data_IF_633247650694
#
_entry.id   IF_633247650694
#
_cell.length_a   1.000
_cell.length_b   1.000
_cell.length_c   1.000
_cell.angle_alpha   90.00
_cell.angle_beta   90.00
_cell.angle_gamma   90.00
#
_symmetry.space_group_name_H-M   'P 1'
#
loop_
_entity.id
_entity.type
_entity.pdbx_description
1 polymer ?
#
# COMPACT_ATOMS: atom_id res chain seq x y z
N UNK A 1 8.37 -9.13 -32.88
CA UNK A 1 7.01 -8.42 -33.38
C UNK A 1 5.90 -9.45 -33.06
N UNK A 2 5.11 -8.67 -32.05
CA UNK A 2 5.12 -7.38 -31.40
C UNK A 2 4.99 -6.77 -29.92
N UNK A 3 5.08 -5.65 -29.81
CA UNK A 3 5.55 -5.09 -28.59
C UNK A 3 4.48 -4.59 -28.11
N UNK A 4 3.55 -4.83 -27.84
CA UNK A 4 1.41 -4.43 -28.13
C UNK A 4 0.64 -4.85 -26.30
N UNK A 5 1.31 -5.53 -25.81
CA UNK A 5 0.27 -6.08 -24.71
C UNK A 5 1.05 -5.78 -23.31
N UNK A 6 1.53 -4.71 -22.82
CA UNK A 6 2.23 -4.23 -21.50
C UNK A 6 2.07 -3.01 -21.39
N UNK A 7 1.28 -2.18 -21.45
CA UNK A 7 0.64 -0.80 -21.41
C UNK A 7 -0.75 -0.88 -20.47
N UNK A 8 -1.43 -2.17 -19.51
CA UNK A 8 -3.20 -1.42 -19.24
C UNK A 8 -2.55 -2.04 -17.61
N UNK A 9 -1.87 -1.56 -16.62
CA UNK A 9 -2.18 -1.67 -15.04
C UNK A 9 -1.02 -0.65 -14.35
N UNK A 10 -1.44 0.92 -15.24
CA UNK A 10 -0.85 1.87 -14.32
C UNK A 10 -2.36 2.74 -14.25
N UNK A 11 -2.33 2.58 -12.48
CA UNK A 11 -2.85 3.56 -11.59
C UNK A 11 -4.31 4.33 -12.55
N UNK A 12 -5.55 3.36 -11.92
CA UNK A 12 -6.91 3.86 -11.99
C UNK A 12 -6.86 5.42 -11.19
N UNK A 13 -6.32 6.66 -11.95
CA UNK A 13 -6.50 8.22 -11.98
C UNK A 13 -8.21 7.93 -11.89
N UNK A 14 -8.71 8.55 -10.96
CA UNK A 14 -10.59 9.00 -11.40
C UNK A 14 -10.33 9.95 -12.36
N UNK A 15 -11.11 9.59 -13.28
CA UNK A 15 -10.81 10.66 -14.79
C UNK A 15 -12.34 11.67 -13.69
N UNK A 16 -12.52 12.65 -14.41
CA UNK A 16 -13.26 13.51 -14.35
C UNK A 16 -13.91 14.35 -15.31
N UNK A 17 -14.93 14.60 -15.78
CA UNK A 17 -15.80 15.43 -16.55
C UNK A 17 -16.36 16.72 -16.16
N UNK A 18 -16.09 17.60 -16.87
CA UNK A 18 -16.45 18.97 -16.88
C UNK A 18 -17.98 19.50 -17.53
N UNK A 19 -19.05 19.62 -16.48
CA UNK A 19 -20.68 19.80 -17.41
C UNK A 19 -20.40 21.46 -18.07
N UNK A 20 -20.99 21.76 -19.27
CA UNK A 20 -21.33 23.19 -19.74
C UNK A 20 -21.61 24.06 -18.81
N UNK A 21 -21.94 23.74 -17.28
CA UNK A 21 -22.12 24.50 -15.97
C UNK A 21 -21.35 24.95 -15.36
N UNK A 22 -19.77 24.31 -15.62
CA UNK A 22 -18.94 24.34 -14.92
C UNK A 22 -18.98 23.57 -14.12
N UNK A 23 -19.72 22.51 -13.27
CA UNK A 23 -19.39 21.70 -12.39
C UNK A 23 -18.81 20.43 -12.48
N UNK A 24 -18.31 19.38 -11.70
CA UNK A 24 -17.54 18.46 -11.82
C UNK A 24 -18.41 17.07 -11.47
N UNK A 25 -18.30 15.73 -12.56
CA UNK A 25 -18.72 14.99 -12.10
C UNK A 25 -17.15 14.04 -12.32
N UNK A 26 -17.15 13.05 -11.47
CA UNK A 26 -16.22 12.00 -12.02
C UNK A 26 -17.20 10.83 -12.68
N UNK A 27 -15.89 10.30 -13.69
CA UNK A 27 -16.72 9.38 -15.48
C UNK A 27 -17.79 8.50 -14.33
N UNK A 28 -17.04 7.98 -13.80
CA UNK A 28 -18.02 6.82 -13.41
C UNK A 28 -19.64 7.16 -12.95
N UNK A 29 -19.60 8.53 -12.10
CA UNK A 29 -20.18 8.90 -11.44
C UNK A 29 -21.70 9.77 -12.72
N UNK A 30 -20.95 10.13 -13.65
CA UNK A 30 -21.68 10.86 -15.02
C UNK A 30 -22.42 9.74 -15.85
N UNK A 31 -21.61 8.38 -16.12
CA UNK A 31 -22.33 7.39 -16.43
C UNK A 31 -23.35 7.02 -16.05
N UNK A 32 -22.90 7.00 -14.97
CA UNK A 32 -24.56 6.45 -14.09
C UNK A 32 -25.99 7.18 -14.11
N UNK A 33 -25.26 8.59 -14.09
CA UNK A 33 -26.28 9.34 -13.98
C UNK A 33 -27.29 9.68 -15.69
N UNK A 34 -26.32 9.63 -16.22
CA UNK A 34 -27.20 9.92 -18.24
C UNK A 34 -27.44 8.15 -17.85
N UNK A 35 -27.15 6.96 -17.53
CA UNK A 35 -28.12 5.65 -17.96
C UNK A 35 -29.28 5.71 -16.78
N UNK A 36 -28.95 6.75 -15.86
CA UNK A 36 -30.62 6.43 -15.64
C UNK A 36 -31.71 7.48 -15.93
N UNK A 37 -31.25 8.24 -17.08
CA UNK A 37 -31.84 9.18 -18.10
C UNK A 37 -31.93 10.83 -17.40
N UNK A 38 -30.86 10.68 -16.77
CA UNK A 38 -30.88 12.57 -16.14
C UNK A 38 -29.68 13.21 -17.12
N UNK A 39 -30.49 14.04 -18.00
CA UNK A 39 -29.41 15.17 -18.76
C UNK A 39 -29.56 15.99 -17.84
N UNK A 40 -29.66 16.19 -16.54
CA UNK A 40 -29.52 17.51 -16.06
C UNK A 40 -28.11 17.26 -14.89
N UNK A 41 -27.55 18.58 -14.67
CA UNK A 41 -26.43 18.58 -13.31
C UNK A 41 -27.10 18.33 -12.29
N UNK A 42 -26.43 17.76 -11.40
CA UNK A 42 -26.61 17.55 -9.75
C UNK A 42 -26.56 18.67 -9.21
N UNK A 43 -26.20 19.46 -9.14
CA UNK A 43 -25.69 20.53 -8.21
C UNK A 43 -26.30 21.84 -9.06
N UNK A 44 -26.90 22.29 -10.16
CA UNK A 44 -27.20 23.56 -10.38
C UNK A 44 -28.81 23.32 -11.32
N UNK A 45 -28.93 21.89 -11.44
CA UNK A 45 -30.33 21.22 -12.59
C UNK A 45 -29.92 21.78 -14.48
N UNK A 46 -29.18 22.53 -14.63
CA UNK A 46 -28.85 22.89 -15.91
C UNK A 46 -28.86 21.29 -16.70
N UNK A 47 -29.15 21.89 -18.14
CA UNK A 47 -28.96 20.88 -18.61
C UNK A 47 -27.45 20.09 -19.43
N UNK A 48 -27.23 19.00 -19.24
CA UNK A 48 -26.01 18.23 -19.42
C UNK A 48 -26.39 17.50 -20.81
N UNK A 49 -25.16 17.36 -21.94
CA UNK A 49 -24.93 16.63 -22.98
C UNK A 49 -24.94 14.98 -22.44
N UNK A 50 -25.25 14.51 -23.26
CA UNK A 50 -25.21 12.88 -22.92
C UNK A 50 -24.03 12.37 -23.35
N UNK A 51 -22.84 13.16 -23.29
CA UNK A 51 -21.59 12.65 -23.56
C UNK A 51 -20.89 14.46 -23.18
N UNK A 52 -20.01 14.14 -22.20
CA UNK A 52 -18.77 15.07 -21.48
C UNK A 52 -17.28 14.66 -21.96
N UNK A 53 -16.18 15.87 -22.59
CA UNK A 53 -15.77 15.65 -22.64
C UNK A 53 -14.21 14.83 -20.98
N UNK A 54 -13.61 14.49 -21.12
CA UNK A 54 -13.18 13.78 -20.05
C UNK A 54 -11.26 15.20 -19.68
N UNK A 55 -11.46 15.91 -18.39
CA UNK A 55 -10.28 16.55 -18.48
C UNK A 55 -9.31 16.28 -17.73
N UNK A 56 -8.55 16.00 -18.34
CA UNK A 56 -7.03 14.94 -17.50
C UNK A 56 -6.45 16.13 -16.61
N UNK A 57 -6.49 17.58 -16.38
CA UNK A 57 -5.55 18.59 -15.84
C UNK A 57 -6.68 19.20 -14.24
N UNK A 58 -7.42 18.36 -14.13
CA UNK A 58 -7.96 18.59 -12.72
C UNK A 58 -7.78 18.21 -11.37
N UNK A 59 -6.46 17.32 -11.26
CA UNK A 59 -6.40 17.14 -10.39
C UNK A 59 -5.37 18.04 -9.57
N UNK A 60 -4.67 18.89 -9.91
CA UNK A 60 -3.97 20.23 -9.87
C UNK A 60 -5.28 21.52 -9.60
N UNK A 61 -5.87 21.20 -10.16
CA UNK A 61 -6.72 22.56 -9.58
C UNK A 61 -7.52 22.15 -8.65
N UNK A 62 -8.02 20.99 -7.99
CA UNK A 62 -8.89 20.90 -6.75
C UNK A 62 -7.90 21.07 -6.01
N UNK A 63 -6.66 20.35 -5.89
CA UNK A 63 -5.36 20.62 -5.13
C UNK A 63 -5.29 22.10 -4.56
N UNK A 64 -5.00 22.89 -5.64
CA UNK A 64 -5.18 24.92 -5.65
C UNK A 64 -6.18 25.10 -4.94
N UNK A 65 -7.60 24.68 -5.23
CA UNK A 65 -8.77 25.31 -4.49
C UNK A 65 -9.24 25.00 -3.31
N UNK A 66 -9.02 23.81 -2.84
CA UNK A 66 -8.69 23.24 -1.90
C UNK A 66 -7.98 24.24 -0.77
N UNK A 67 -6.41 24.83 -1.32
CA UNK A 67 -5.75 25.84 -0.80
C UNK A 67 -6.22 26.69 -0.54
N UNK A 68 -7.00 27.24 -1.46
CA UNK A 68 -8.04 28.81 -1.53
C UNK A 68 -9.14 28.97 -0.23
N UNK A 69 -9.70 27.55 -0.17
CA UNK A 69 -10.59 27.91 0.95
C UNK A 69 -10.23 27.47 2.33
N UNK A 70 -8.85 27.75 3.01
CA UNK A 70 -8.40 27.85 4.02
C UNK A 70 -7.63 28.93 4.07
N UNK A 71 -8.47 30.20 3.21
CA UNK A 71 -7.73 31.71 3.80
C UNK A 71 -8.30 32.03 5.39
N UNK A 72 -7.24 31.51 6.46
CA UNK A 72 -7.14 32.00 7.79
C UNK A 72 -5.57 32.34 7.44
N UNK A 73 -5.51 33.56 7.87
CA UNK A 73 -4.62 34.99 7.53
C UNK A 73 -2.82 33.15 8.92
N UNK A 74 -2.53 33.03 7.86
CA UNK A 74 -0.93 32.88 8.57
C UNK A 74 -0.33 31.94 7.18
N UNK A 75 0.52 32.38 6.86
CA UNK A 75 1.75 31.90 5.60
C UNK A 75 2.14 30.61 6.04
N UNK A 76 1.59 29.83 5.50
CA UNK A 76 1.62 28.25 5.68
C UNK A 76 2.06 27.99 4.00
N UNK A 77 3.12 28.32 3.55
CA UNK A 77 3.89 27.39 2.19
C UNK A 77 3.14 25.96 2.53
N UNK A 78 2.47 25.17 1.89
CA UNK A 78 1.97 24.06 1.80
C UNK A 78 3.19 22.86 1.54
N UNK A 79 3.31 22.79 2.60
CA UNK A 79 4.68 21.56 3.12
C UNK A 79 3.98 20.50 1.43
N UNK A 80 4.24 20.38 0.59
CA UNK A 80 4.28 19.65 -0.48
C UNK A 80 4.85 17.98 0.25
N UNK A 81 4.56 17.18 0.98
CA UNK A 81 5.06 15.68 1.69
C UNK A 81 6.28 15.33 0.63
N UNK A 82 7.19 15.88 0.84
CA UNK A 82 8.36 15.18 -0.48
C UNK A 82 8.51 13.87 -0.23
N UNK A 83 8.08 13.10 -1.05
CA UNK A 83 8.26 11.85 -1.69
C UNK A 83 9.76 11.59 -1.70
N UNK A 84 10.18 11.26 -0.73
CA UNK A 84 12.12 10.99 -1.16
C UNK A 84 11.81 9.62 -1.67
N UNK A 85 12.63 9.98 -2.72
CA UNK A 85 13.12 8.95 -3.84
C UNK A 85 14.14 7.40 -3.05
N UNK A 86 13.87 6.75 -3.54
CA UNK A 86 14.60 5.64 -2.81
C UNK A 86 16.28 5.58 -2.87
N UNK A 87 16.95 6.23 -3.64
CA UNK A 87 18.48 6.50 -3.92
C UNK A 87 18.87 7.60 -2.95
N UNK A 88 17.90 8.53 -2.57
CA UNK A 88 17.86 9.07 -1.84
C UNK A 88 17.64 8.84 -0.51
N UNK A 89 17.47 8.17 0.07
CA UNK A 89 17.36 7.73 1.43
C UNK A 89 18.42 7.30 2.12
N UNK A 90 18.69 7.79 3.51
CA UNK A 90 19.75 6.84 4.15
C UNK A 90 19.89 5.45 4.07
N UNK A 91 21.10 4.77 4.10
CA UNK A 91 21.03 3.30 4.12
C UNK A 91 20.65 2.97 5.51
N UNK A 92 20.11 3.46 6.61
CA UNK A 92 20.05 3.47 8.23
C UNK A 92 18.16 3.65 7.97
N UNK A 93 17.57 3.41 9.15
CA UNK A 93 16.10 3.95 9.38
C UNK A 93 16.44 5.19 10.17
N UNK A 94 15.54 6.07 9.89
CA UNK A 94 15.80 7.61 10.25
C UNK A 94 14.38 8.25 10.50
N UNK A 95 14.76 9.03 11.88
CA UNK A 95 13.78 10.07 11.71
C UNK A 95 13.19 11.32 11.42
N UNK A 96 11.79 11.86 11.52
CA UNK A 96 11.96 13.38 11.16
C UNK A 96 11.99 14.22 12.15
N UNK A 97 11.70 15.78 12.33
CA UNK A 97 11.29 16.38 13.27
C UNK A 97 9.85 16.24 13.80
N UNK A 98 9.05 15.45 13.19
CA UNK A 98 7.98 15.28 13.46
C UNK A 98 7.80 13.87 14.50
N UNK A 99 8.85 12.85 14.54
CA UNK A 99 8.53 12.04 15.30
C UNK A 99 8.55 12.16 16.81
N UNK A 100 7.81 11.67 17.47
CA UNK A 100 6.84 12.24 18.97
C UNK A 100 7.56 10.80 19.93
N UNK A 101 8.10 9.85 19.33
CA UNK A 101 8.34 8.20 20.23
C UNK A 101 10.12 8.47 19.56
N UNK A 102 10.70 7.95 20.74
CA UNK A 102 12.08 7.48 20.71
C UNK A 102 12.08 6.32 19.76
N UNK A 103 13.55 6.19 19.34
CA UNK A 103 13.50 4.63 18.62
C UNK A 103 13.15 4.50 17.52
N UNK A 104 12.96 3.22 16.81
CA UNK A 104 12.39 2.98 15.66
C UNK A 104 10.90 3.03 15.65
N UNK A 105 10.22 3.51 16.73
CA UNK A 105 8.58 3.42 16.44
C UNK A 105 8.31 4.45 15.00
N UNK A 106 8.86 5.92 15.32
CA UNK A 106 8.22 6.56 14.38
C UNK A 106 9.87 6.63 13.20
N UNK A 107 10.30 5.70 12.97
CA UNK A 107 11.28 5.88 12.00
C UNK A 107 10.94 5.57 10.42
N UNK A 108 11.40 5.97 10.11
CA UNK A 108 10.91 5.52 8.12
C UNK A 108 12.20 5.19 8.30
N UNK A 109 12.02 3.95 7.27
CA UNK A 109 12.33 2.92 6.37
C UNK A 109 13.54 3.64 5.72
N UNK A 110 14.54 3.49 6.19
CA UNK A 110 15.99 3.77 5.13
C UNK A 110 16.09 3.26 3.63
N UNK A 111 16.67 3.57 2.71
CA UNK A 111 16.97 2.70 1.32
C UNK A 111 16.61 1.30 1.05
N UNK A 112 15.99 0.95 0.13
CA UNK A 112 16.02 -0.70 -0.18
C UNK A 112 17.13 -0.84 -0.76
N UNK A 113 17.67 -2.10 -0.66
CA UNK A 113 19.04 -2.64 -1.01
C UNK A 113 18.65 -3.02 -2.23
N UNK A 114 17.45 -3.87 -2.38
CA UNK A 114 17.06 -4.92 -3.73
C UNK A 114 15.92 -4.06 -4.77
N UNK A 115 16.22 -4.54 -5.59
CA UNK A 115 15.51 -4.46 -6.98
C UNK A 115 14.30 -4.87 -7.01
N UNK A 116 14.02 -6.54 -6.68
CA UNK A 116 12.95 -6.96 -6.71
C UNK A 116 11.60 -5.89 -6.26
N UNK A 117 10.54 -6.38 -7.47
CA UNK A 117 9.39 -6.17 -7.15
C UNK A 117 8.34 -6.38 -5.77
N UNK A 118 7.77 -5.82 -5.13
CA UNK A 118 6.91 -5.77 -4.33
C UNK A 118 6.42 -7.35 -4.00
N UNK A 119 5.93 -7.73 -4.66
CA UNK A 119 5.18 -8.99 -4.94
C UNK A 119 5.59 -10.15 -5.30
N UNK A 120 6.97 -9.57 -5.13
CA UNK A 120 8.23 -10.91 -5.56
C UNK A 120 7.88 -11.90 -5.22
N UNK A 121 7.58 -13.05 -5.65
CA UNK A 121 7.64 -14.50 -4.83
C UNK A 121 9.38 -15.66 -4.70
N UNK A 122 8.95 -15.96 -3.69
CA UNK A 122 10.66 -17.14 -3.80
C UNK A 122 11.38 -16.35 -3.10
N UNK A 123 13.04 -16.51 -3.39
CA UNK A 123 14.26 -16.04 -2.79
C UNK A 123 14.35 -14.77 -3.49
N UNK A 124 15.54 -14.06 -2.81
CA UNK A 124 16.02 -12.76 -3.37
C UNK A 124 17.31 -13.21 -4.05
N UNK A 125 17.96 -13.74 -4.97
CA UNK A 125 18.48 -14.02 -5.32
C UNK A 125 19.60 -12.55 -5.71
N UNK A 126 21.02 -13.25 -6.18
CA UNK A 126 21.98 -12.43 -7.08
C UNK A 126 21.17 -11.28 -7.93
N UNK A 127 20.67 -11.32 -8.61
CA UNK A 127 19.65 -10.71 -9.36
C UNK A 127 19.19 -9.38 -8.77
N UNK A 128 18.29 -9.78 -7.88
CA UNK A 128 18.03 -8.36 -6.92
C UNK A 128 19.16 -7.96 -6.20
N UNK A 129 20.16 -7.56 -6.12
CA UNK A 129 20.92 -6.76 -5.20
C UNK A 129 21.85 -6.58 -6.24
N UNK A 130 21.93 -5.58 -6.74
CA UNK A 130 22.71 -4.74 -7.54
C UNK A 130 24.06 -3.98 -6.90
N UNK A 131 23.69 -4.14 -5.57
CA UNK A 131 25.33 -3.68 -4.97
C UNK A 131 26.78 -4.88 -5.04
N UNK A 132 26.00 -5.80 -4.19
CA UNK A 132 27.04 -6.61 -3.55
C UNK A 132 26.74 -7.99 -4.57
N UNK A 133 25.64 -8.13 -5.06
CA UNK A 133 25.42 -9.33 -6.15
C UNK A 133 25.55 -10.98 -5.20
N UNK A 134 25.16 -10.56 -4.29
CA UNK A 134 24.55 -11.95 -3.23
C UNK A 134 23.05 -12.57 -3.14
N UNK A 135 22.67 -11.47 -3.00
CA UNK A 135 20.78 -11.91 -2.55
C UNK A 135 20.63 -11.74 -1.41
N UNK A 136 20.13 -12.55 -0.87
CA UNK A 136 19.31 -13.13 0.87
C UNK A 136 19.77 -14.48 1.04
N UNK A 137 20.65 -15.18 2.14
CA UNK A 137 20.83 -16.13 1.91
C UNK A 137 20.05 -16.72 3.36
N UNK A 138 19.82 -17.96 3.27
CA UNK A 138 19.31 -18.70 4.39
C UNK A 138 19.73 -18.66 5.59
N UNK A 139 18.98 -18.17 7.10
CA UNK A 139 19.93 -17.43 7.98
C UNK A 139 20.32 -16.34 8.33
N UNK A 140 20.58 -15.57 6.86
CA UNK A 140 20.73 -14.04 7.62
C UNK A 140 19.72 -13.37 8.85
N UNK A 141 20.41 -12.65 9.71
CA UNK A 141 19.75 -11.84 10.78
C UNK A 141 19.68 -11.17 10.67
N UNK A 142 18.62 -10.12 11.24
CA UNK A 142 18.28 -8.69 11.07
C UNK A 142 17.91 -8.12 12.81
N UNK A 143 18.68 -7.00 12.99
CA UNK A 143 18.18 -6.71 14.21
C UNK A 143 17.12 -5.80 14.46
N UNK A 144 16.00 -5.18 13.09
CA UNK A 144 14.86 -5.24 13.39
C UNK A 144 13.76 -5.49 12.09
N UNK A 145 12.52 -5.47 11.69
CA UNK A 145 11.56 -5.23 10.79
C UNK A 145 12.13 -4.64 9.78
N UNK A 146 12.41 -3.49 10.21
CA UNK A 146 12.82 -1.84 9.07
C UNK A 146 13.78 -3.03 7.87
N UNK A 147 14.89 -3.66 8.61
CA UNK A 147 15.90 -3.79 7.80
C UNK A 147 15.54 -5.11 6.94
N UNK A 148 14.67 -6.08 7.12
CA UNK A 148 14.35 -6.95 6.53
C UNK A 148 13.24 -6.34 5.54
N UNK A 149 12.62 -5.20 5.71
CA UNK A 149 12.13 -4.51 4.46
C UNK A 149 12.82 -4.07 3.41
N UNK A 150 14.02 -3.35 3.92
CA UNK A 150 14.94 -3.48 2.90
C UNK A 150 15.65 -4.34 1.79
N UNK A 151 15.74 -5.13 2.56
CA UNK A 151 16.32 -6.22 2.32
C UNK A 151 15.23 -7.25 1.26
N UNK A 152 13.97 -6.89 1.10
CA UNK A 152 12.97 -7.19 0.87
C UNK A 152 11.94 -8.29 0.76
N UNK A 153 13.12 -9.10 2.02
CA UNK A 153 12.39 -10.41 2.90
C UNK A 153 10.96 -10.24 2.82
N UNK A 154 10.29 -8.86 4.19
CA UNK A 154 9.21 -8.43 4.30
C UNK A 154 8.93 -7.54 4.58
N UNK A 155 8.21 -6.65 3.72
CA UNK A 155 8.17 -5.40 3.16
C UNK A 155 7.22 -4.48 4.30
N UNK A 156 6.09 -4.91 5.10
CA UNK A 156 5.83 -4.39 6.20
C UNK A 156 6.12 -3.99 7.28
N UNK A 157 6.28 -2.99 8.24
CA UNK A 157 7.33 -2.93 9.25
C UNK A 157 6.25 -3.29 10.46
N UNK A 158 5.03 -4.01 10.32
CA UNK A 158 4.28 -3.71 11.36
C UNK A 158 3.68 -5.68 11.48
N UNK A 159 2.82 -5.60 10.05
CA UNK A 159 2.07 -6.86 9.86
C UNK A 159 2.90 -8.21 9.84
N UNK A 160 2.50 -9.30 10.29
CA UNK A 160 2.71 -10.78 9.75
C UNK A 160 3.05 -11.11 8.81
N UNK A 161 1.88 -11.32 8.06
CA UNK A 161 1.54 -11.10 6.65
C UNK A 161 2.02 -10.54 5.12
N UNK A 162 2.61 -10.59 4.55
CA UNK A 162 3.09 -9.35 2.92
C UNK A 162 2.44 -10.22 2.26
N UNK A 163 1.02 -9.52 1.85
CA UNK A 163 0.43 -10.10 0.69
C UNK A 163 -0.66 -9.19 -0.36
N UNK A 164 -0.90 -10.01 -1.35
CA UNK A 164 -2.35 -8.98 -1.78
C UNK A 164 -3.21 -10.21 -1.95
N UNK A 165 -4.80 -9.62 -1.40
CA UNK A 165 -5.73 -10.28 -1.43
C UNK A 165 -5.98 -11.14 -2.70
N UNK A 166 -5.97 -10.76 -4.05
CA UNK A 166 -5.83 -11.14 -5.05
C UNK A 166 -4.94 -12.04 -6.04
N UNK A 167 -3.46 -11.67 -5.40
CA UNK A 167 -2.17 -11.89 -5.91
C UNK A 167 -1.10 -12.98 -5.48
N UNK A 168 -1.63 -13.34 -4.25
CA UNK A 168 -0.96 -14.02 -3.29
C UNK A 168 -0.26 -13.30 -1.91
N UNK A 169 0.29 -14.16 -0.83
CA UNK A 169 1.43 -13.61 -0.20
C UNK A 169 2.29 -14.01 -0.31
N UNK A 170 3.62 -12.91 -0.13
CA UNK A 170 4.84 -13.40 -0.81
C UNK A 170 5.84 -13.26 0.97
N UNK A 171 5.38 -13.18 2.10
CA UNK A 171 6.26 -13.76 3.50
C UNK A 171 5.29 -13.24 4.42
N UNK A 172 5.62 -13.83 5.33
CA UNK A 172 5.63 -14.57 6.75
C UNK A 172 6.45 -14.01 7.85
N UNK A 173 5.72 -13.86 8.89
CA UNK A 173 6.78 -13.20 10.13
C UNK A 173 6.32 -14.21 11.23
N UNK A 174 7.22 -14.88 11.95
CA UNK A 174 6.54 -15.58 13.29
C UNK A 174 7.45 -14.72 14.26
N UNK A 175 6.41 -14.34 15.14
CA UNK A 175 7.33 -13.13 15.85
C UNK A 175 6.28 -13.66 17.55
N UNK A 176 5.42 -14.52 17.84
CA UNK A 176 4.75 -14.74 19.30
C UNK A 176 3.66 -14.10 19.43
N UNK A 177 3.26 -13.63 18.23
CA UNK A 177 2.04 -12.55 18.63
C UNK A 177 0.68 -12.94 18.15
N UNK A 178 0.23 -14.48 18.43
CA UNK A 178 -0.83 -15.12 18.19
C UNK A 178 -0.76 -16.38 18.97
N UNK A 179 -1.26 -16.54 20.29
CA UNK A 179 -1.18 -17.47 20.82
C UNK A 179 -1.21 -19.50 20.27
N UNK A 180 -2.08 -19.16 19.42
CA UNK A 180 -2.23 -20.05 18.16
C UNK A 180 -1.46 -20.53 17.29
N UNK A 181 0.13 -19.69 17.60
CA UNK A 181 1.21 -19.94 16.39
C UNK A 181 2.18 -20.99 17.49
N UNK A 182 2.18 -22.34 16.30
CA UNK A 182 3.17 -23.55 16.88
C UNK A 182 4.47 -23.97 15.99
N UNK A 183 5.65 -23.63 16.36
CA UNK A 183 6.88 -23.73 15.79
C UNK A 183 7.61 -24.71 16.01
N UNK A 184 7.82 -25.51 14.85
CA UNK A 184 8.69 -27.25 14.69
C UNK A 184 9.31 -26.95 13.89
N UNK A 185 10.16 -26.06 13.56
CA UNK A 185 11.44 -25.77 12.50
C UNK A 185 11.05 -26.02 11.32
N UNK A 186 10.89 -27.13 10.80
CA UNK A 186 10.68 -27.84 9.30
C UNK A 186 8.98 -27.50 8.87
N UNK A 187 8.05 -27.25 9.87
CA UNK A 187 7.00 -26.79 9.55
C UNK A 187 6.32 -26.03 11.24
N UNK A 188 4.91 -25.38 10.63
CA UNK A 188 4.47 -24.43 12.01
C UNK A 188 2.81 -24.27 11.45
N UNK A 189 2.28 -24.36 12.57
CA UNK A 189 0.95 -23.50 12.15
C UNK A 189 0.70 -21.97 12.44
N UNK A 190 0.20 -21.61 11.53
CA UNK A 190 -0.11 -19.81 11.44
C UNK A 190 -1.10 -19.45 11.71
N UNK A 191 -1.68 -18.72 12.65
CA UNK A 191 -2.41 -17.56 12.80
C UNK A 191 -2.57 -16.48 11.39
N UNK A 192 -4.04 -16.48 11.43
CA UNK A 192 -4.25 -15.70 10.55
C UNK A 192 -4.17 -14.06 10.97
N UNK A 193 -4.09 -12.93 10.66
CA UNK A 193 -4.66 -11.71 10.86
C UNK A 193 -6.02 -11.60 11.47
N UNK A 194 -6.31 -10.13 12.08
CA UNK A 194 -7.53 -9.66 13.13
C UNK A 194 -7.99 -10.36 14.23
N UNK A 195 -9.03 -10.25 14.12
CA UNK A 195 -10.03 -10.77 15.27
C UNK A 195 -9.54 -9.81 16.47
N UNK A 196 -9.07 -8.77 16.21
CA UNK A 196 -8.67 -7.98 17.91
C UNK A 196 -9.30 -6.30 17.56
N UNK A 197 -9.37 -6.00 18.88
CA UNK A 197 -9.90 -4.38 18.61
C UNK A 197 -8.89 -3.50 18.87
N UNK A 198 -8.31 -2.81 17.45
CA UNK A 198 -7.22 -1.80 17.51
C UNK A 198 -7.65 -0.36 17.50
N UNK A 199 -8.86 -0.16 18.17
CA UNK A 199 -9.16 1.26 18.16
C UNK A 199 -8.18 1.92 19.42
N UNK A 200 -8.09 3.23 19.59
CA UNK A 200 -6.88 4.15 19.90
C UNK A 200 -6.02 4.11 19.60
N UNK A 201 -5.65 3.98 17.81
CA UNK A 201 -3.97 3.81 17.33
C UNK A 201 -3.43 2.68 17.76
N UNK A 202 -3.80 1.44 18.52
CA UNK A 202 -3.30 0.19 18.44
C UNK A 202 -2.31 -0.17 16.98
N UNK A 203 -1.44 -0.84 17.56
CA UNK A 203 -1.50 -2.17 16.48
C UNK A 203 -1.23 -3.29 16.99
N UNK A 204 -0.92 -3.72 17.94
CA UNK A 204 -1.67 -5.25 18.44
C UNK A 204 -2.57 -4.72 19.78
N UNK A 205 -3.52 -6.22 19.96
CA UNK A 205 -4.13 -6.53 21.33
C UNK A 205 -3.65 -7.83 21.58
N UNK A 206 -3.36 -8.24 22.76
CA UNK A 206 -3.65 -10.09 23.14
C UNK A 206 -4.83 -10.23 23.18
N UNK A 207 -6.33 -9.54 23.29
CA UNK A 207 -7.53 -10.42 23.49
C UNK A 207 -7.72 -10.24 22.23
N UNK A 208 -8.25 -11.09 21.93
CA UNK A 208 -9.24 -11.41 20.50
C UNK A 208 -10.72 -11.09 21.16
N UNK A 209 -11.22 -10.63 20.30
CA UNK A 209 -12.93 -9.92 20.79
C UNK A 209 -13.60 -10.08 19.42
N UNK A 210 -13.38 -11.16 18.39
CA UNK A 210 -14.12 -11.25 17.27
C UNK A 210 -13.72 -12.50 16.25
N UNK A 211 -14.30 -12.82 15.55
CA UNK A 211 -13.96 -14.14 14.72
C UNK A 211 -12.69 -13.71 13.39
N UNK A 212 -11.71 -14.30 13.19
CA UNK A 212 -10.95 -13.95 12.27
C UNK A 212 -11.92 -14.43 10.45
N UNK A 213 -11.54 -13.63 9.58
CA UNK A 213 -11.82 -14.24 8.16
C UNK A 213 -11.43 -14.08 7.69
N UNK A 214 -11.36 -14.72 5.81
CA UNK A 214 -10.52 -14.86 4.94
C UNK A 214 -10.74 -13.83 4.34
N UNK A 215 -10.07 -12.43 4.37
CA UNK A 215 -10.44 -11.56 3.84
C UNK A 215 -8.78 -11.08 4.02
N UNK A 216 -8.39 -9.44 2.65
CA UNK A 216 -7.39 -9.21 3.00
C UNK A 216 -6.16 -10.21 3.00
N UNK A 217 -5.08 -10.26 4.12
CA UNK A 217 -4.02 -10.65 3.96
C UNK A 217 -4.19 -12.27 4.80
N UNK A 218 -5.30 -12.47 5.17
CA UNK A 218 -5.82 -14.03 5.54
C UNK A 218 -6.34 -14.52 3.95
N UNK A 219 -6.36 -13.61 3.53
CA UNK A 219 -6.88 -14.13 1.93
C UNK A 219 -5.60 -14.60 1.11
N UNK A 220 -5.10 -13.75 1.06
CA UNK A 220 -3.92 -13.84 0.63
C UNK A 220 -2.82 -15.13 1.00
N UNK A 221 -2.42 -15.29 2.22
CA UNK A 221 -2.32 -16.33 2.24
C UNK A 221 -2.90 -17.78 1.75
N UNK A 222 -4.24 -17.48 2.10
CA UNK A 222 -5.44 -18.95 1.28
C UNK A 222 -4.90 -18.91 -0.15
N UNK A 223 -5.07 -17.75 -0.96
CA UNK A 223 -4.69 -18.08 -2.46
C UNK A 223 -3.30 -18.73 -2.42
N UNK A 224 -2.13 -18.00 -1.81
CA UNK A 224 -0.82 -19.20 -1.63
C UNK A 224 -1.04 -20.35 -1.75
N UNK A 225 -1.69 -20.81 -0.79
CA UNK A 225 -1.72 -22.39 -0.52
C UNK A 225 -2.60 -23.04 -1.42
N UNK A 226 -3.59 -22.42 -2.43
CA UNK A 226 -4.34 -23.19 -3.62
C UNK A 226 -3.36 -22.86 -4.55
N UNK A 227 -2.57 -22.17 -4.96
CA UNK A 227 -2.25 -22.25 -6.22
C UNK A 227 -0.27 -22.73 -5.88
N UNK A 228 0.10 -23.19 -4.65
CA UNK A 228 0.96 -23.62 -4.15
C UNK A 228 2.69 -22.10 -4.48
N UNK A 229 2.34 -21.32 -4.04
CA UNK A 229 2.93 -20.12 -4.30
C UNK A 229 3.93 -20.20 -3.19
N UNK A 230 5.23 -20.41 -3.54
CA UNK A 230 6.00 -20.05 -2.16
C UNK A 230 6.35 -18.59 -1.13
N UNK A 231 6.38 -18.87 -0.23
CA UNK A 231 5.87 -17.81 1.02
C UNK A 231 7.49 -17.96 1.71
N UNK A 232 8.10 -16.35 1.49
CA UNK A 232 9.44 -16.51 2.65
C UNK A 232 8.62 -16.46 3.61
N UNK A 233 9.79 -16.77 4.89
CA UNK A 233 9.48 -17.00 6.57
C UNK A 233 10.69 -16.03 6.73
N UNK A 234 10.24 -15.39 7.99
CA UNK A 234 11.09 -14.31 9.12
C UNK A 234 10.91 -15.47 10.26
N UNK A 235 11.86 -15.58 10.89
CA UNK A 235 11.34 -15.82 12.40
C UNK A 235 12.09 -14.33 13.05
#
# INVERSE_FOLDING_TARGET
MNEYHLQHAFNARRKFSVTPCGHNFCLKCFEKWVAQGKLTCANCRQSIPSTLRINSNHVGSIRIAKASQRSGSGEYLPQLAHRIRNQDRPDKAFTTERAKKPGKANASSGRIFVTSAPDHFGPITAEYDPEKNKGVAVGETWGHRIECRQWGIHRPMVSGISGQCKYGAQSVVLSGGYIDDEDHGEWFIYTGSGGKDLSRNKRTNKQHSKDQTFTKLNQSLRLSCLNGYPVRVVR
#
